data_IF_159907425232
#
_entry.id   IF_159907425232
#
_cell.length_a   1.000
_cell.length_b   1.000
_cell.length_c   1.000
_cell.angle_alpha   90.00
_cell.angle_beta   90.00
_cell.angle_gamma   90.00
#
_symmetry.space_group_name_H-M   'P 1'
#
loop_
_entity.id
_entity.type
_entity.pdbx_description
1 polymer ?
#
# COMPACT_ATOMS: atom_id res chain seq x y z
N UNK A 1 -8.43 23.82 -11.79
CA UNK A 1 -8.03 22.89 -10.73
C UNK A 1 -6.36 22.75 -10.69
N UNK A 2 -5.74 22.58 -9.81
CA UNK A 2 -4.40 22.55 -9.66
C UNK A 2 -4.26 21.32 -9.36
N UNK A 3 -3.25 20.93 -9.85
CA UNK A 3 -2.74 19.38 -9.41
C UNK A 3 -1.85 19.51 -8.25
N UNK A 4 -2.25 18.60 -7.25
CA UNK A 4 -1.46 18.76 -5.95
C UNK A 4 0.30 18.19 -6.12
N UNK A 5 1.01 19.24 -5.59
CA UNK A 5 2.19 19.19 -5.41
C UNK A 5 3.28 17.52 -5.25
N UNK A 6 3.79 16.79 -5.46
CA UNK A 6 4.65 16.69 -5.61
C UNK A 6 4.98 16.03 -4.12
N UNK A 7 5.86 16.98 -3.17
CA UNK A 7 5.57 16.96 -1.96
C UNK A 7 4.46 16.26 -1.13
N UNK A 8 2.96 17.19 -1.29
CA UNK A 8 1.72 17.24 -0.48
C UNK A 8 1.23 15.59 -0.87
N UNK A 9 1.90 14.96 -1.93
CA UNK A 9 1.48 13.27 -2.26
C UNK A 9 1.88 12.32 -1.49
N UNK A 10 3.56 12.77 -1.43
CA UNK A 10 4.61 11.96 -0.83
C UNK A 10 3.79 11.89 0.61
N UNK A 11 3.83 12.86 0.83
CA UNK A 11 3.36 13.24 2.84
C UNK A 11 1.88 12.47 2.95
N UNK A 12 1.12 12.76 2.06
CA UNK A 12 0.07 12.21 2.45
C UNK A 12 -0.18 10.24 2.32
N UNK A 13 1.09 10.01 1.04
CA UNK A 13 1.39 8.31 1.29
C UNK A 13 2.15 8.12 2.42
N UNK A 14 3.27 8.96 3.03
CA UNK A 14 3.86 8.52 3.78
C UNK A 14 2.79 8.56 5.44
N UNK A 15 1.80 9.64 5.51
CA UNK A 15 0.71 9.01 6.48
C UNK A 15 -0.38 8.30 6.24
N UNK A 16 -0.72 7.60 5.33
CA UNK A 16 -0.89 6.27 4.86
C UNK A 16 -0.18 5.39 5.50
N UNK A 17 1.12 5.09 4.83
CA UNK A 17 1.55 4.29 5.47
C UNK A 17 1.79 3.99 6.81
N UNK A 18 1.84 5.12 7.94
CA UNK A 18 2.05 4.89 9.29
C UNK A 18 0.93 4.53 9.83
N UNK A 19 -0.51 4.86 9.02
CA UNK A 19 -1.84 4.41 9.78
C UNK A 19 -1.76 2.54 9.30
N UNK A 20 -1.74 2.14 7.99
CA UNK A 20 -1.21 0.76 7.99
C UNK A 20 -0.29 0.05 8.59
N UNK A 21 0.83 1.04 8.85
CA UNK A 21 2.04 0.06 9.71
C UNK A 21 0.90 -0.08 11.24
N UNK A 22 0.35 0.39 12.01
CA UNK A 22 -0.33 0.58 13.02
C UNK A 22 -1.07 -1.13 12.93
N UNK A 23 -2.10 -0.57 11.90
CA UNK A 23 -3.21 -1.35 11.67
C UNK A 23 -2.54 -2.95 11.43
N UNK A 24 -1.30 -3.20 10.57
CA UNK A 24 -0.55 -4.60 10.14
C UNK A 24 0.02 -4.75 11.82
N UNK A 25 0.30 -3.86 12.51
CA UNK A 25 1.42 -4.57 13.63
C UNK A 25 0.23 -5.13 14.79
N UNK A 26 -1.13 -4.77 14.81
CA UNK A 26 -2.43 -5.11 15.68
C UNK A 26 -2.87 -6.40 15.26
N UNK A 27 -3.03 -6.52 13.49
CA UNK A 27 -3.28 -7.52 12.92
C UNK A 27 -2.15 -8.86 12.94
N UNK A 28 -1.11 -8.45 13.02
CA UNK A 28 -0.03 -9.54 13.06
C UNK A 28 0.25 -9.89 14.37
N UNK A 29 0.34 -9.35 15.54
CA UNK A 29 -0.17 -9.34 17.29
C UNK A 29 -1.03 -10.65 16.96
N UNK A 30 -2.41 -10.23 16.79
CA UNK A 30 -3.53 -10.91 16.71
C UNK A 30 -3.12 -12.86 16.03
N UNK A 31 -2.44 -12.38 14.86
CA UNK A 31 -2.42 -13.54 14.23
C UNK A 31 -0.80 -14.60 14.85
N UNK A 32 -0.22 -14.01 15.67
CA UNK A 32 0.93 -14.49 17.00
C UNK A 32 0.15 -15.10 17.53
N UNK A 33 -0.80 -14.52 18.47
CA UNK A 33 -1.76 -15.56 18.86
C UNK A 33 -2.35 -16.00 19.12
N UNK A 34 -2.82 -16.60 17.72
CA UNK A 34 -3.85 -17.64 16.98
C UNK A 34 -3.36 -18.57 16.24
N UNK A 35 -2.12 -18.43 15.81
CA UNK A 35 -1.82 -19.37 14.90
C UNK A 35 -0.31 -19.87 14.97
N UNK A 36 0.51 -19.31 16.03
CA UNK A 36 1.82 -19.53 16.18
C UNK A 36 2.59 -20.30 17.34
N UNK A 37 1.52 -20.43 18.29
CA UNK A 37 1.57 -21.59 19.36
C UNK A 37 1.83 -22.41 19.03
N UNK A 38 1.80 -23.42 17.68
CA UNK A 38 2.10 -24.50 17.32
C UNK A 38 3.25 -24.92 16.32
N UNK A 39 3.47 -24.20 15.17
CA UNK A 39 4.44 -24.54 14.21
C UNK A 39 5.60 -23.67 13.68
N UNK A 40 5.46 -21.74 14.79
CA UNK A 40 6.82 -21.33 14.38
C UNK A 40 6.80 -20.93 15.74
N UNK A 41 8.70 -20.67 15.64
CA UNK A 41 9.31 -20.00 17.06
C UNK A 41 9.11 -18.71 16.92
N UNK A 42 8.09 -18.40 18.28
CA UNK A 42 7.53 -17.34 18.22
C UNK A 42 8.72 -15.83 18.72
N UNK A 43 10.09 -16.55 18.57
CA UNK A 43 10.91 -15.29 18.80
C UNK A 43 11.10 -14.94 17.43
N UNK A 44 11.45 -15.59 16.55
CA UNK A 44 11.75 -14.96 15.08
C UNK A 44 10.31 -14.48 14.55
N UNK A 45 9.24 -14.73 14.58
CA UNK A 45 7.86 -14.37 14.42
C UNK A 45 7.86 -12.89 14.36
N UNK A 46 8.21 -11.88 15.07
CA UNK A 46 8.59 -10.70 15.10
C UNK A 46 8.72 -10.18 13.36
N UNK A 47 10.49 -10.87 13.24
CA UNK A 47 10.60 -9.93 12.11
C UNK A 47 10.25 -10.18 11.04
N UNK A 48 9.61 -11.26 10.77
CA UNK A 48 8.74 -11.80 9.59
C UNK A 48 7.45 -10.51 9.43
N UNK A 49 6.68 -10.71 10.97
CA UNK A 49 6.07 -9.88 10.28
C UNK A 49 6.63 -8.23 9.96
N UNK A 50 7.37 -7.42 10.50
CA UNK A 50 8.29 -6.36 10.08
C UNK A 50 9.09 -6.72 8.67
N UNK A 51 9.32 -8.31 8.18
CA UNK A 51 9.66 -8.17 6.85
C UNK A 51 8.33 -8.41 5.87
N UNK A 52 6.95 -8.52 6.16
CA UNK A 52 5.85 -8.47 5.61
C UNK A 52 5.61 -6.87 5.16
N UNK A 53 5.50 -6.46 6.15
CA UNK A 53 5.25 -4.98 6.34
C UNK A 53 5.95 -4.10 5.57
N UNK A 54 7.06 -4.11 5.64
CA UNK A 54 8.13 -2.89 4.69
C UNK A 54 8.52 -3.65 3.79
N UNK A 55 9.02 -5.11 3.72
CA UNK A 55 9.37 -5.88 2.72
C UNK A 55 9.03 -7.09 2.24
N UNK A 56 7.38 -6.86 1.34
CA UNK A 56 6.41 -7.90 0.79
C UNK A 56 6.70 -8.51 0.16
N UNK A 57 7.47 -8.37 -1.18
CA UNK A 57 7.83 -9.03 -2.38
C UNK A 57 9.41 -9.78 -1.74
N UNK A 58 9.70 -9.80 -1.29
CA UNK A 58 11.55 -10.17 -0.41
C UNK A 58 10.71 -11.39 0.11
N UNK A 59 9.89 -10.75 1.22
CA UNK A 59 8.94 -12.68 1.84
C UNK A 59 8.66 -13.32 0.88
N UNK A 60 7.96 -12.63 -0.52
CA UNK A 60 7.63 -13.22 -1.73
C UNK A 60 9.00 -14.82 -2.00
N UNK A 61 9.56 -13.19 -2.68
CA UNK A 61 10.66 -14.38 -3.18
C UNK A 61 11.38 -15.75 -1.97
N UNK A 62 11.66 -15.17 -0.82
CA UNK A 62 11.92 -16.29 0.15
C UNK A 62 11.23 -17.58 0.14
N UNK A 63 9.97 -17.39 0.09
CA UNK A 63 8.32 -18.48 0.19
C UNK A 63 8.60 -18.98 -0.86
N UNK A 64 8.97 -18.13 -1.95
CA UNK A 64 8.96 -19.26 -3.20
C UNK A 64 10.39 -19.93 -3.30
N UNK A 65 11.56 -19.55 -2.84
CA UNK A 65 13.24 -20.21 -2.29
C UNK A 65 12.70 -21.20 -1.86
N UNK A 66 12.20 -20.96 -0.65
CA UNK A 66 12.41 -21.96 0.77
C UNK A 66 10.64 -22.60 0.80
N UNK A 67 9.99 -23.00 0.46
CA UNK A 67 9.11 -23.19 0.47
C UNK A 67 8.20 -23.72 1.83
N UNK A 68 9.40 -25.27 1.77
CA UNK A 68 8.76 -25.94 3.17
C UNK A 68 8.93 -25.07 4.68
N UNK A 69 9.82 -23.70 4.68
CA UNK A 69 9.69 -23.38 5.92
C UNK A 69 8.79 -22.37 6.09
N UNK A 70 8.16 -21.86 5.05
CA UNK A 70 7.57 -20.12 4.95
C UNK A 70 6.43 -20.27 4.41
N UNK A 71 5.28 -21.64 3.94
CA UNK A 71 4.10 -21.87 3.86
C UNK A 71 3.45 -21.35 4.20
N UNK A 72 3.63 -21.37 5.82
CA UNK A 72 2.47 -20.42 6.95
C UNK A 72 2.37 -19.13 6.60
N UNK A 73 3.70 -18.13 6.38
CA UNK A 73 3.45 -17.05 5.98
C UNK A 73 2.42 -16.47 4.67
N UNK A 74 1.97 -17.24 3.88
CA UNK A 74 0.92 -17.02 2.61
C UNK A 74 -0.59 -16.42 2.93
N UNK A 75 -1.01 -16.96 3.79
CA UNK A 75 -2.00 -16.12 4.69
C UNK A 75 -2.02 -15.40 5.05
N UNK A 76 -0.90 -14.77 6.08
CA UNK A 76 -0.97 -13.65 6.44
C UNK A 76 -0.68 -12.48 5.61
N UNK A 77 0.40 -12.82 4.60
CA UNK A 77 0.62 -11.90 3.31
C UNK A 77 -0.51 -11.60 2.64
N UNK A 78 -1.12 -12.22 2.36
CA UNK A 78 -2.47 -12.27 1.47
C UNK A 78 -3.55 -11.22 2.50
N UNK A 79 -3.84 -11.66 3.23
CA UNK A 79 -4.43 -10.73 4.48
C UNK A 79 -4.03 -9.42 4.23
N UNK A 80 -2.86 -9.13 4.35
CA UNK A 80 -2.41 -8.05 4.85
C UNK A 80 -2.70 -6.77 3.58
N UNK A 81 -2.32 -7.78 1.91
CA UNK A 81 -2.85 -7.08 1.02
C UNK A 81 -4.79 -6.40 0.79
N UNK A 82 -5.20 -7.93 1.24
CA UNK A 82 -6.39 -7.83 1.42
C UNK A 82 -7.11 -6.37 2.44
N UNK A 83 -6.50 -6.40 3.48
CA UNK A 83 -6.85 -4.88 4.37
C UNK A 83 -6.76 -3.95 3.72
N UNK A 84 -5.34 -3.64 3.13
CA UNK A 84 -4.61 -2.62 2.76
C UNK A 84 -5.79 -2.41 1.53
N UNK A 85 -5.87 -3.06 0.37
CA UNK A 85 -7.24 -2.76 -0.14
C UNK A 85 -8.27 -2.26 0.05
N UNK A 86 -8.83 -2.86 1.00
CA UNK A 86 -10.37 -2.25 1.81
C UNK A 86 -9.79 -1.06 2.94
N UNK A 87 -9.15 -1.15 3.25
CA UNK A 87 -8.86 0.17 4.23
C UNK A 87 -8.97 1.72 3.02
N UNK A 88 -8.23 1.45 2.10
CA UNK A 88 -8.03 2.49 1.37
C UNK A 88 -9.45 2.93 0.55
N UNK A 89 -9.95 1.34 -0.30
CA UNK A 89 -11.09 1.79 -0.79
C UNK A 89 -12.15 2.17 -0.05
N UNK A 90 -12.61 1.79 1.24
CA UNK A 90 -13.44 2.19 2.46
C UNK A 90 -12.98 3.61 2.78
N UNK A 91 -12.06 4.04 3.14
CA UNK A 91 -11.85 5.83 2.99
C UNK A 91 -11.86 6.22 2.13
N UNK A 92 -11.69 6.00 0.20
CA UNK A 92 -12.00 6.83 -0.48
C UNK A 92 -13.18 6.63 -0.65
N UNK A 93 -14.18 6.04 -0.55
CA UNK A 93 -15.98 5.60 -0.80
C UNK A 93 -16.58 6.43 0.30
N UNK A 94 -15.90 6.57 1.40
CA UNK A 94 -16.48 6.74 2.51
C UNK A 94 -16.31 8.87 2.87
N UNK A 95 -15.09 8.58 2.33
CA UNK A 95 -14.57 10.65 2.46
C UNK A 95 -14.77 11.32 1.23
N UNK A 96 -15.21 10.59 0.13
CA UNK A 96 -15.08 11.14 -1.55
C UNK A 96 -14.08 12.17 -1.77
N UNK A 97 -12.98 12.21 -0.82
CA UNK A 97 -11.67 12.97 -1.07
C UNK A 97 -10.41 12.05 -0.94
N UNK A 98 -10.40 11.37 -0.33
CA UNK A 98 -8.81 10.18 -0.39
C UNK A 98 -8.63 9.30 0.90
N UNK A 99 -7.67 9.27 1.27
CA UNK A 99 -7.49 8.28 2.09
C UNK A 99 -7.13 9.60 3.41
N UNK A 100 -7.05 8.86 4.29
CA UNK A 100 -6.67 9.74 5.56
C UNK A 100 -5.63 10.61 5.62
N UNK A 101 -4.03 10.50 4.77
CA UNK A 101 -3.28 11.44 4.20
C UNK A 101 -3.46 12.26 3.45
N UNK A 102 -4.59 11.71 2.27
CA UNK A 102 -4.84 13.02 1.10
C UNK A 102 -5.81 13.87 2.18
N UNK A 103 -6.65 13.30 2.97
CA UNK A 103 -7.96 14.39 3.80
C UNK A 103 -6.70 14.99 4.56
N UNK A 104 -5.54 14.64 5.14
CA UNK A 104 -4.42 15.80 6.30
C UNK A 104 -3.94 16.59 5.00
N UNK A 105 -3.36 16.31 3.70
CA UNK A 105 -2.96 17.04 2.93
C UNK A 105 -3.59 18.20 2.49
N UNK A 106 -4.83 17.66 2.06
CA UNK A 106 -6.11 18.50 1.59
C UNK A 106 -5.88 18.49 0.41
N UNK A 107 -5.87 17.80 -0.03
CA UNK A 107 -5.75 16.87 -1.36
C UNK A 107 -7.19 15.71 -1.65
N UNK A 108 -7.57 15.93 -2.86
CA UNK A 108 -8.54 14.86 -3.16
C UNK A 108 -8.57 14.09 -4.67
N UNK A 109 -8.44 13.12 -5.11
CA UNK A 109 -9.00 12.37 -5.84
C UNK A 109 -9.78 12.03 -6.75
N UNK A 110 -10.14 12.77 -8.13
CA UNK A 110 -11.17 12.93 -9.26
C UNK A 110 -10.17 12.45 -10.14
N UNK A 111 -11.67 11.94 -11.13
CA UNK A 111 -11.05 11.57 -12.55
C UNK A 111 -10.40 13.03 -13.43
N UNK A 112 -10.31 12.63 -14.92
CA UNK A 112 -9.50 13.85 -15.68
C UNK A 112 -10.53 15.24 -15.38
N UNK A 113 -11.73 14.91 -15.90
CA UNK A 113 -12.79 16.01 -15.95
C UNK A 113 -13.33 16.94 -14.36
N UNK A 114 -12.42 16.51 -13.25
CA UNK A 114 -13.13 16.67 -11.72
C UNK A 114 -13.84 16.77 -11.44
N UNK A 115 -14.56 15.05 -11.91
CA UNK A 115 -15.57 14.83 -11.00
C UNK A 115 -15.29 13.64 -10.07
N UNK A 116 -16.30 12.90 -9.16
CA UNK A 116 -15.55 11.97 -8.37
C UNK A 116 -15.95 10.51 -9.23
N UNK A 117 -14.92 9.67 -8.31
CA UNK A 117 -14.78 8.62 -9.30
C UNK A 117 -15.56 7.19 -8.99
N UNK A 118 -15.95 6.11 -9.72
CA UNK A 118 -17.10 5.54 -9.45
C UNK A 118 -16.45 4.51 -8.65
N UNK A 119 -16.89 3.50 -8.05
CA UNK A 119 -16.55 2.61 -6.84
C UNK A 119 -15.78 1.53 -7.54
N UNK A 120 -16.18 1.02 -8.86
CA UNK A 120 -15.42 -0.17 -9.33
C UNK A 120 -13.63 0.91 -9.63
N UNK A 121 -13.73 1.86 -10.32
CA UNK A 121 -12.23 2.82 -10.18
C UNK A 121 -11.88 3.05 -9.03
N UNK A 122 -12.52 3.66 -7.91
CA UNK A 122 -11.70 3.07 -6.53
C UNK A 122 -11.06 1.86 -6.38
N UNK A 123 -11.69 0.80 -6.17
CA UNK A 123 -11.35 -0.45 -5.93
C UNK A 123 -10.07 -0.98 -6.83
N UNK A 124 -10.76 -0.68 -8.06
CA UNK A 124 -9.29 -1.35 -8.81
C UNK A 124 -8.18 0.42 -9.13
N UNK A 125 -8.27 1.11 -8.90
CA UNK A 125 -7.16 1.86 -8.47
C UNK A 125 -6.18 1.40 -7.20
N UNK A 126 -6.90 1.36 -6.05
CA UNK A 126 -6.40 0.53 -4.97
C UNK A 126 -5.81 -0.72 -4.60
N UNK A 127 -6.59 -1.35 -6.13
CA UNK A 127 -5.90 -2.57 -6.31
C UNK A 127 -4.43 -2.68 -6.68
N UNK A 128 -4.37 -1.78 -7.66
CA UNK A 128 -3.14 -1.36 -8.60
C UNK A 128 -2.38 -1.04 -7.49
N UNK A 129 -2.57 -0.30 -6.89
CA UNK A 129 -1.83 0.89 -5.90
C UNK A 129 -1.31 0.19 -4.89
N UNK A 130 -1.82 -1.17 -4.24
CA UNK A 130 -1.05 -2.05 -3.35
C UNK A 130 -0.41 -2.97 -3.71
N UNK A 131 -0.73 -3.63 -5.20
CA UNK A 131 0.36 -4.47 -5.82
C UNK A 131 1.70 -3.50 -6.40
N UNK A 132 1.10 -2.24 -6.25
CA UNK A 132 2.53 -1.35 -7.01
C UNK A 132 3.30 -1.07 -5.46
N UNK A 133 2.64 -0.94 -4.72
CA UNK A 133 3.69 -1.07 -3.33
C UNK A 133 4.33 -2.22 -3.21
N UNK A 134 3.77 -3.59 -3.25
CA UNK A 134 4.41 -4.46 -2.94
C UNK A 134 5.63 -5.09 -3.63
N UNK A 135 5.60 -4.27 -5.11
CA UNK A 135 6.70 -4.39 -6.26
C UNK A 135 8.44 -3.49 -5.57
N UNK A 136 7.56 -2.43 -4.53
CA UNK A 136 8.36 -0.95 -4.65
C UNK A 136 9.80 -1.47 -4.19
N UNK A 137 9.84 -2.63 -3.43
CA UNK A 137 11.23 -3.28 -2.89
C UNK A 137 11.79 -4.55 -2.93
N UNK A 138 12.38 -4.68 -4.41
CA UNK A 138 13.14 -5.17 -4.36
C UNK A 138 14.39 -5.08 -3.54
N UNK A 139 15.17 -5.82 -2.74
CA UNK A 139 16.31 -5.91 -2.29
C UNK A 139 17.67 -6.75 -3.03
N UNK A 140 17.81 -5.86 -4.10
CA UNK A 140 18.76 -6.67 -4.82
C UNK A 140 20.08 -5.84 -4.57
N UNK A 141 20.28 -4.77 -4.13
CA UNK A 141 21.54 -4.01 -3.39
C UNK A 141 21.05 -2.37 -2.73
N UNK A 142 21.38 -2.42 -1.66
CA UNK A 142 21.40 -1.37 -0.78
C UNK A 142 21.20 -0.19 -0.81
N UNK A 143 20.38 0.22 -1.77
CA UNK A 143 19.67 1.54 -2.62
C UNK A 143 18.49 1.14 -2.95
N UNK A 144 17.19 1.18 -1.68
CA UNK A 144 15.68 0.57 -2.36
C UNK A 144 15.18 1.86 -2.97
N UNK A 145 15.49 2.33 -4.31
CA UNK A 145 14.61 3.93 -4.29
C UNK A 145 13.46 3.37 -5.35
N UNK A 146 12.67 3.53 -4.73
CA UNK A 146 11.13 4.60 -5.28
C UNK A 146 10.44 4.33 -6.50
N UNK A 147 10.46 3.20 -7.48
CA UNK A 147 9.91 2.95 -8.51
C UNK A 147 8.94 3.44 -9.14
N UNK A 148 7.49 3.24 -8.42
CA UNK A 148 6.56 3.46 -8.56
C UNK A 148 5.92 5.03 -8.83
N UNK A 149 6.49 5.58 -7.27
CA UNK A 149 6.12 7.33 -6.97
C UNK A 149 7.30 7.87 -8.40
N UNK A 150 8.37 7.39 -8.60
CA UNK A 150 9.47 8.58 -9.62
C UNK A 150 8.06 8.64 -10.80
N UNK A 151 6.84 7.78 -11.35
CA UNK A 151 6.27 8.48 -12.43
C UNK A 151 5.65 9.45 -12.21
N UNK A 152 5.02 9.84 -10.85
CA UNK A 152 4.89 11.25 -10.76
C UNK A 152 6.03 12.13 -11.11
N UNK A 153 6.89 11.95 -11.38
CA UNK A 153 7.89 13.06 -11.31
C UNK A 153 7.79 13.67 -12.77
N UNK A 154 7.18 11.86 -14.01
CA UNK A 154 7.70 12.79 -15.19
C UNK A 154 6.31 12.98 -16.19
N UNK A 155 5.29 12.38 -14.92
CA UNK A 155 3.83 13.01 -16.02
C UNK A 155 3.26 14.50 -16.11
N UNK A 156 2.86 14.99 -16.69
CA UNK A 156 2.45 15.84 -17.23
C UNK A 156 1.49 16.71 -15.52
N UNK A 157 0.67 15.68 -15.36
CA UNK A 157 -0.47 15.85 -14.30
C UNK A 157 0.17 15.21 -13.12
N UNK A 158 1.48 14.91 -12.99
CA UNK A 158 2.05 14.62 -11.91
C UNK A 158 0.88 13.90 -11.31
N UNK A 159 1.24 11.79 -12.04
CA UNK A 159 -0.31 11.14 -12.07
C UNK A 159 1.24 9.65 -11.26
N UNK A 160 0.44 8.84 -10.82
CA UNK A 160 1.57 7.68 -10.34
C UNK A 160 1.11 6.67 -11.37
N UNK A 161 1.89 5.09 -11.63
CA UNK A 161 1.45 4.78 -12.46
C UNK A 161 -0.60 4.06 -12.59
N UNK A 162 -0.26 3.77 -11.48
CA UNK A 162 -1.50 3.54 -11.18
C UNK A 162 -3.00 4.36 -11.52
N UNK A 163 -2.48 5.75 -11.09
CA UNK A 163 -2.94 6.90 -11.16
C UNK A 163 -3.67 6.94 -13.14
N UNK A 164 -2.78 6.79 -13.42
CA UNK A 164 -2.67 6.94 -15.01
C UNK A 164 -3.34 5.75 -15.98
N UNK A 165 -3.33 4.53 -15.10
CA UNK A 165 -4.01 3.08 -15.46
C UNK A 165 -5.35 3.43 -15.01
N UNK A 166 -5.90 3.85 -14.09
CA UNK A 166 -7.13 4.58 -13.76
C UNK A 166 -8.04 6.08 -14.35
N UNK A 167 -7.02 6.40 -15.29
CA UNK A 167 -7.60 7.84 -15.57
C UNK A 167 -7.78 8.78 -14.44
N UNK A 168 -7.05 9.13 -13.21
CA UNK A 168 -7.12 9.52 -12.36
C UNK A 168 -6.63 10.66 -12.20
N UNK A 169 -6.95 11.98 -11.69
CA UNK A 169 -5.93 13.00 -10.92
C UNK A 169 -5.76 12.87 -9.87
N UNK A 170 -5.11 13.54 -8.86
CA UNK A 170 -4.65 14.38 -7.70
C UNK A 170 -4.89 15.58 -7.77
N UNK A 171 -6.05 16.38 -7.29
CA UNK A 171 -5.60 17.44 -7.17
C UNK A 171 -5.68 18.14 -5.83
N UNK A 172 -5.81 19.53 -5.56
CA UNK A 172 -5.86 20.46 -4.15
C UNK A 172 -7.10 20.92 -3.77
N UNK A 173 -7.26 20.26 -2.66
CA UNK A 173 -9.06 20.15 -2.15
C UNK A 173 -8.93 21.20 -1.79
#
# INVERSE_FOLDING_TARGET
MSNASVGRRLIGVFIDYIVLIIAFTMLGILMLFTSWGTIADPSIAPIFLVEMIFYPLSMVIRMIQYPRGYWMYWIPLIIFFLVEIVYYSAMEILTRKGSVGYLWTNTRICNENGDPQSIHTIIGRNCLKTFSRYLFVIPVYKWAFIIPFITIIFTKNKQAMYDLITGTVVIRG
#
